data_IF_469909836804
#
_entry.id   IF_469909836804
#
_cell.length_a   1.000
_cell.length_b   1.000
_cell.length_c   1.000
_cell.angle_alpha   90.00
_cell.angle_beta   90.00
_cell.angle_gamma   90.00
#
_symmetry.space_group_name_H-M   'P 1'
#
loop_
_entity.id
_entity.type
_entity.pdbx_description
1 polymer ?
#
# COMPACT_ATOMS: atom_id res chain seq x y z
N UNK A 1 -30.66 -10.78 17.05
CA UNK A 1 -30.99 -9.72 16.70
C UNK A 1 -32.73 -9.62 16.49
N UNK A 2 -32.79 -10.27 15.65
CA UNK A 2 -34.66 -10.71 15.58
C UNK A 2 -35.74 -11.08 16.60
N UNK A 3 -34.78 -12.00 17.15
CA UNK A 3 -36.06 -12.58 18.16
C UNK A 3 -35.84 -11.88 19.17
N UNK A 4 -34.82 -10.99 19.70
CA UNK A 4 -35.00 -9.68 20.59
C UNK A 4 -35.93 -8.54 20.55
N UNK A 5 -35.89 -8.23 19.41
CA UNK A 5 -37.03 -7.80 18.89
C UNK A 5 -38.53 -7.90 18.23
N UNK A 6 -38.68 -8.88 18.35
CA UNK A 6 -39.98 -9.21 18.21
C UNK A 6 -40.86 -9.71 19.97
N UNK A 7 -39.61 -10.54 20.41
CA UNK A 7 -40.04 -11.13 21.72
C UNK A 7 -39.36 -10.53 22.55
N UNK A 8 -38.61 -9.39 22.89
CA UNK A 8 -37.77 -9.18 23.75
C UNK A 8 -38.52 -7.94 24.75
N UNK A 9 -38.04 -7.42 26.33
CA UNK A 9 -38.61 -6.21 26.93
C UNK A 9 -38.95 -5.19 26.01
N UNK A 10 -39.33 -4.00 26.42
CA UNK A 10 -39.04 -2.93 25.55
C UNK A 10 -37.20 -2.45 25.35
N UNK A 11 -36.55 -2.40 26.25
CA UNK A 11 -34.59 -2.58 26.17
C UNK A 11 -34.67 -3.22 25.27
N UNK A 12 -34.94 -4.51 25.40
CA UNK A 12 -33.97 -5.90 24.47
C UNK A 12 -34.31 -5.99 22.94
N UNK A 13 -36.01 -5.12 22.89
CA UNK A 13 -36.41 -4.95 21.31
C UNK A 13 -35.87 -3.36 20.79
N UNK A 14 -35.46 -2.15 21.50
CA UNK A 14 -34.75 -1.29 20.94
C UNK A 14 -32.90 -1.96 21.03
N UNK A 15 -32.47 -2.84 20.81
CA UNK A 15 -31.07 -3.30 20.71
C UNK A 15 -31.43 -3.66 19.00
N UNK A 16 -32.30 -4.19 18.37
CA UNK A 16 -31.97 -3.95 16.94
C UNK A 16 -31.73 -2.34 16.10
N UNK A 17 -32.69 -1.77 16.35
CA UNK A 17 -32.70 -0.32 15.83
C UNK A 17 -31.56 0.71 16.18
N UNK A 18 -31.23 0.32 17.50
CA UNK A 18 -29.80 0.84 18.00
C UNK A 18 -28.52 0.88 17.22
N UNK A 19 -28.29 -0.93 17.09
CA UNK A 19 -27.16 -1.53 16.13
C UNK A 19 -27.34 -0.67 14.85
N UNK A 20 -28.39 -0.59 14.13
CA UNK A 20 -28.62 0.45 12.38
C UNK A 20 -28.39 1.30 12.89
N UNK A 21 -28.57 2.35 14.07
CA UNK A 21 -28.59 4.05 13.97
C UNK A 21 -26.87 3.74 14.28
N UNK A 22 -25.90 3.08 15.23
CA UNK A 22 -24.57 2.99 15.47
C UNK A 22 -23.84 2.98 14.28
N UNK A 23 -24.29 1.60 13.62
CA UNK A 23 -23.18 1.37 11.98
C UNK A 23 -23.58 2.25 11.31
N UNK A 24 -24.79 2.68 11.26
CA UNK A 24 -24.93 3.90 10.40
C UNK A 24 -23.95 5.05 10.19
N UNK A 25 -24.02 5.53 12.01
CA UNK A 25 -22.99 6.99 12.03
C UNK A 25 -21.72 6.00 11.77
N UNK A 26 -20.90 5.19 11.99
CA UNK A 26 -19.40 4.72 11.79
C UNK A 26 -19.70 5.07 10.20
N UNK A 27 -20.42 4.46 9.42
CA UNK A 27 -20.40 4.93 7.91
C UNK A 27 -19.79 6.13 7.68
N UNK A 28 -20.74 6.98 8.26
CA UNK A 28 -20.97 8.15 8.06
C UNK A 28 -19.45 8.90 8.29
N UNK A 29 -18.64 8.22 9.69
CA UNK A 29 -17.64 9.02 10.11
C UNK A 29 -16.53 8.35 9.23
N UNK A 30 -16.07 7.07 8.54
CA UNK A 30 -15.69 6.59 7.44
C UNK A 30 -15.84 7.78 6.95
N UNK A 31 -16.83 8.38 6.08
CA UNK A 31 -16.69 8.70 4.85
C UNK A 31 -16.62 9.69 5.15
N UNK A 32 -16.45 10.67 6.54
CA UNK A 32 -16.14 11.94 7.03
C UNK A 32 -14.29 11.86 6.49
N UNK A 33 -13.75 11.07 6.82
CA UNK A 33 -12.22 11.29 6.60
C UNK A 33 -12.14 11.03 5.34
N UNK A 34 -12.98 10.41 4.25
CA UNK A 34 -12.51 10.31 2.64
C UNK A 34 -13.03 11.15 2.19
N UNK A 35 -14.05 12.21 2.46
CA UNK A 35 -14.81 13.22 2.47
C UNK A 35 -14.42 13.78 0.74
N UNK A 36 -13.27 14.73 1.09
CA UNK A 36 -12.59 15.42 0.15
C UNK A 36 -11.93 14.55 -1.22
N UNK A 37 -11.64 13.23 -1.04
CA UNK A 37 -10.95 12.76 -1.92
C UNK A 37 -11.99 11.67 -2.59
N UNK A 38 -12.91 11.30 -2.62
CA UNK A 38 -13.92 10.36 -3.33
C UNK A 38 -14.37 11.38 -4.02
N UNK A 39 -15.03 10.09 -5.03
CA UNK A 39 -16.15 10.70 -6.06
C UNK A 39 -17.44 11.31 -5.33
N UNK A 40 -18.48 12.80 -6.32
CA UNK A 40 -19.39 12.60 -5.56
C UNK A 40 -20.48 11.46 -5.66
N UNK A 41 -20.71 10.44 -6.63
CA UNK A 41 -21.61 9.38 -6.92
C UNK A 41 -21.12 8.41 -5.57
N UNK A 42 -20.32 8.76 -5.01
CA UNK A 42 -19.45 6.89 -4.44
C UNK A 42 -20.45 7.68 -3.00
N UNK A 43 -19.95 9.09 -2.92
CA UNK A 43 -20.46 9.99 -1.76
C UNK A 43 -22.18 9.97 -1.34
N UNK A 44 -22.57 10.37 -2.71
CA UNK A 44 -23.92 9.94 -2.34
C UNK A 44 -24.63 9.10 -2.02
N UNK A 45 -24.05 7.43 -2.77
CA UNK A 45 -24.21 6.41 -2.58
C UNK A 45 -24.42 5.97 -0.92
N UNK A 46 -23.33 6.68 -0.53
CA UNK A 46 -23.15 5.87 1.01
C UNK A 46 -24.26 6.60 1.90
N UNK A 47 -24.37 8.22 1.82
CA UNK A 47 -24.98 8.82 2.04
C UNK A 47 -26.91 8.47 1.86
N UNK A 48 -27.13 7.88 1.04
CA UNK A 48 -28.15 7.50 0.78
C UNK A 48 -28.74 6.54 1.47
N UNK A 49 -27.84 5.48 1.61
CA UNK A 49 -27.74 4.04 2.13
C UNK A 49 -27.36 4.28 3.92
N UNK A 50 -26.50 5.32 4.47
CA UNK A 50 -26.89 5.55 5.36
C UNK A 50 -28.70 6.38 6.12
N UNK A 51 -28.84 7.17 5.32
CA UNK A 51 -30.51 7.75 5.28
C UNK A 51 -31.38 6.39 5.41
N UNK A 52 -31.42 5.82 4.56
CA UNK A 52 -32.21 4.60 4.27
C UNK A 52 -31.86 3.72 5.68
N UNK A 53 -31.05 3.45 6.35
CA UNK A 53 -30.62 2.80 7.39
C UNK A 53 -31.17 3.29 8.99
N UNK A 54 -31.15 4.79 8.80
CA UNK A 54 -31.37 5.45 9.87
C UNK A 54 -33.26 5.61 9.73
N UNK A 55 -33.88 5.82 8.61
CA UNK A 55 -34.94 6.06 8.55
C UNK A 55 -35.72 4.42 8.72
N UNK A 56 -35.05 3.23 8.24
CA UNK A 56 -35.65 2.32 8.55
C UNK A 56 -35.76 1.45 9.72
N UNK A 57 -34.52 2.04 10.57
CA UNK A 57 -34.23 2.17 12.16
C UNK A 57 -35.64 2.98 12.72
N UNK A 58 -35.93 4.07 12.56
CA UNK A 58 -36.62 5.14 13.14
C UNK A 58 -37.75 4.04 12.92
N UNK A 59 -38.46 4.33 11.55
CA UNK A 59 -39.91 3.22 11.47
C UNK A 59 -40.11 1.77 12.54
N UNK A 60 -38.86 1.31 12.39
CA UNK A 60 -38.97 -0.10 13.05
C UNK A 60 -39.19 0.62 14.91
N UNK A 61 -38.64 0.73 15.21
CA UNK A 61 -39.44 1.67 16.77
C UNK A 61 -40.52 2.01 16.75
N UNK A 62 -40.98 2.90 15.87
CA UNK A 62 -42.74 3.33 15.79
C UNK A 62 -43.27 2.20 15.31
N UNK A 63 -42.97 1.07 14.35
CA UNK A 63 -43.98 -0.14 14.40
C UNK A 63 -43.92 -1.09 15.43
N UNK A 64 -43.10 -1.06 16.14
CA UNK A 64 -43.00 -1.87 17.56
C UNK A 64 -43.97 -1.75 18.46
N UNK A 65 -44.18 -0.06 18.87
CA UNK A 65 -44.92 0.48 19.66
C UNK A 65 -46.25 0.63 18.70
N UNK A 66 -46.51 0.03 17.81
CA UNK A 66 -47.99 0.49 17.39
C UNK A 66 -48.67 -1.21 16.85
N UNK A 67 -47.93 -2.36 17.73
CA UNK A 67 -48.44 -3.56 17.29
C UNK A 67 -48.28 -3.86 15.75
N UNK A 68 -47.45 -3.55 14.98
CA UNK A 68 -47.81 -3.48 13.67
C UNK A 68 -47.75 -4.87 13.17
N UNK A 69 -47.86 -4.89 11.71
CA UNK A 69 -47.27 -6.46 10.77
C UNK A 69 -45.70 -6.86 11.07
N UNK A 70 -45.66 -8.22 11.01
CA UNK A 70 -44.63 -9.01 11.49
C UNK A 70 -43.62 -8.92 10.32
N UNK A 71 -44.34 -9.18 9.28
CA UNK A 71 -44.08 -9.06 7.70
C UNK A 71 -43.01 -7.69 7.14
N UNK A 72 -43.85 -6.29 7.89
CA UNK A 72 -43.68 -5.27 7.27
C UNK A 72 -42.10 -4.96 7.79
N UNK A 73 -42.24 -5.39 9.63
CA UNK A 73 -40.52 -4.72 10.05
C UNK A 73 -39.49 -6.41 9.65
N UNK A 74 -39.59 -6.98 9.26
CA UNK A 74 -38.84 -7.99 8.65
C UNK A 74 -38.44 -7.03 7.24
N UNK A 75 -39.09 -6.03 6.69
CA UNK A 75 -38.72 -5.35 5.67
C UNK A 75 -37.97 -4.45 5.72
N UNK A 76 -38.33 -3.82 6.54
CA UNK A 76 -37.63 -2.64 7.82
C UNK A 76 -36.06 -3.09 7.78
N UNK A 77 -36.12 -4.41 8.17
CA UNK A 77 -34.55 -4.59 8.94
C UNK A 77 -34.19 -4.79 8.11
N UNK A 78 -34.64 -5.53 6.65
CA UNK A 78 -33.67 -6.19 5.42
C UNK A 78 -32.87 -4.68 4.61
N UNK A 79 -33.90 -3.84 4.73
CA UNK A 79 -33.70 -2.60 3.80
C UNK A 79 -32.49 -1.86 4.85
N UNK A 80 -32.52 -1.90 6.24
CA UNK A 80 -31.89 -1.02 6.86
C UNK A 80 -30.20 -2.15 6.85
N UNK A 81 -30.23 -3.52 6.92
CA UNK A 81 -29.30 -4.37 6.33
C UNK A 81 -28.54 -3.71 5.32
N UNK A 82 -29.50 -3.94 4.03
CA UNK A 82 -28.46 -3.95 3.30
C UNK A 82 -28.11 -2.14 3.49
N UNK A 83 -28.55 -1.53 3.37
CA UNK A 83 -28.18 -0.05 3.96
C UNK A 83 -26.53 0.06 4.08
N UNK A 84 -26.32 -1.12 5.45
CA UNK A 84 -25.44 -0.68 5.85
C UNK A 84 -24.22 -1.98 5.19
N UNK A 85 -24.39 -2.04 4.55
CA UNK A 85 -23.62 -3.52 3.60
C UNK A 85 -22.92 -2.85 2.61
N UNK A 86 -23.76 -1.60 2.17
CA UNK A 86 -23.41 -0.82 0.93
C UNK A 86 -21.56 -0.07 0.89
N UNK A 87 -21.26 0.29 2.06
CA UNK A 87 -19.94 1.04 2.35
C UNK A 87 -18.64 -0.23 2.45
N UNK A 88 -18.94 -1.50 2.86
CA UNK A 88 -18.16 -2.65 2.97
C UNK A 88 -18.14 -3.66 1.59
N UNK A 89 -19.25 -3.15 0.44
CA UNK A 89 -19.37 -3.60 -0.44
C UNK A 89 -19.14 -2.40 -1.05
N UNK A 90 -18.30 -1.89 -1.30
CA UNK A 90 -18.21 -0.31 -2.27
C UNK A 90 -16.48 -0.65 -1.90
N UNK A 91 -15.87 -0.93 -0.53
CA UNK A 91 -14.68 -1.06 0.02
C UNK A 91 -13.71 -2.38 -0.71
N UNK A 92 -14.62 -3.30 -0.66
CA UNK A 92 -14.38 -4.75 -1.27
C UNK A 92 -14.21 -4.43 -2.86
N UNK A 93 -15.30 -3.97 -3.02
CA UNK A 93 -15.27 -3.89 -4.63
C UNK A 93 -13.71 -3.24 -5.48
N UNK A 94 -13.47 -1.64 -4.57
CA UNK A 94 -12.37 -0.86 -4.86
C UNK A 94 -11.42 -1.90 -4.75
N UNK A 95 -10.89 -2.80 -3.71
CA UNK A 95 -9.93 -4.02 -4.11
C UNK A 95 -9.85 -4.60 -4.56
N UNK A 96 -10.97 -4.97 -5.55
CA UNK A 96 -10.93 -5.93 -6.69
C UNK A 96 -10.34 -5.45 -7.82
N UNK A 97 -11.27 -4.21 -8.05
CA UNK A 97 -11.40 -3.01 -9.46
C UNK A 97 -9.45 -2.24 -9.31
N UNK A 98 -8.86 -1.80 -8.33
CA UNK A 98 -7.95 -1.19 -7.93
C UNK A 98 -7.00 -1.76 -7.86
N UNK A 99 -5.81 -1.88 -8.65
CA UNK A 99 -4.30 -2.66 -8.49
C UNK A 99 -3.47 -2.35 -6.55
N UNK A 100 -3.91 -3.45 -5.76
CA UNK A 100 -3.29 -2.73 -4.63
C UNK A 100 -1.89 -3.26 -4.23
N UNK A 101 -0.79 -2.75 -3.51
CA UNK A 101 0.58 -2.54 -3.10
C UNK A 101 0.58 -4.28 -2.64
N UNK A 102 1.02 -5.08 -3.10
CA UNK A 102 1.67 -6.47 -2.46
C UNK A 102 2.02 -6.15 -1.02
N UNK A 103 3.19 -5.01 -0.55
CA UNK A 103 3.97 -5.04 0.52
C UNK A 103 2.58 -4.00 1.72
N UNK A 104 1.86 -3.17 1.07
CA UNK A 104 1.12 -3.02 2.29
C UNK A 104 -0.46 -2.63 1.36
N UNK A 105 -0.80 -3.76 1.81
CA UNK A 105 -2.51 -3.94 0.69
C UNK A 105 -3.11 -2.41 1.49
N UNK A 106 -3.61 -1.84 0.85
CA UNK A 106 -4.80 -0.64 1.47
C UNK A 106 -5.97 -1.76 1.30
N UNK A 107 -7.45 -1.78 1.60
CA UNK A 107 -8.53 -1.88 1.57
C UNK A 107 -9.53 -0.97 1.65
N UNK A 108 -10.71 -1.00 1.38
CA UNK A 108 -11.59 -0.11 1.65
C UNK A 108 -11.93 1.12 0.57
N UNK A 109 -12.59 2.46 1.43
CA UNK A 109 -12.90 3.89 0.42
C UNK A 109 -11.38 4.17 0.25
N UNK A 110 -10.41 4.31 0.78
CA UNK A 110 -9.19 4.66 0.90
C UNK A 110 -8.90 4.43 -0.75
N UNK A 111 -9.03 3.34 -1.28
CA UNK A 111 -8.65 2.58 -2.92
C UNK A 111 -9.34 3.75 -3.64
N UNK A 112 -10.78 4.33 -3.01
CA UNK A 112 -11.56 5.38 -4.00
C UNK A 112 -10.65 6.62 -3.86
N UNK A 113 -10.06 6.65 -2.82
CA UNK A 113 -9.37 8.35 -2.97
C UNK A 113 -8.57 8.67 -4.08
N UNK A 114 -8.90 10.02 -4.92
CA UNK A 114 -7.81 10.37 -5.71
C UNK A 114 -6.36 10.79 -5.34
N UNK A 115 -6.78 10.87 -3.84
CA UNK A 115 -5.33 10.96 -3.18
C UNK A 115 -4.27 9.65 -3.35
N UNK A 116 -4.92 8.46 -3.29
CA UNK A 116 -4.34 7.39 -3.80
C UNK A 116 -3.38 7.35 -4.82
N UNK A 117 -3.13 8.21 -5.62
CA UNK A 117 -2.17 8.75 -6.46
C UNK A 117 -0.93 9.68 -5.65
N UNK A 118 -1.54 10.26 -4.38
CA UNK A 118 -0.56 11.17 -3.73
C UNK A 118 -0.30 10.33 -2.25
N UNK A 119 -1.40 9.94 -1.65
CA UNK A 119 -1.20 9.55 0.00
C UNK A 119 -0.37 8.24 0.00
N UNK A 120 0.23 7.38 -0.82
CA UNK A 120 0.92 6.34 -1.10
C UNK A 120 2.39 6.77 -1.00
N UNK A 121 2.53 7.94 -1.46
CA UNK A 121 3.81 8.86 -1.99
C UNK A 121 4.72 8.70 -0.86
N UNK A 122 4.87 7.57 -0.10
CA UNK A 122 5.68 6.95 0.75
C UNK A 122 6.12 6.12 0.32
N UNK A 123 5.33 4.95 -0.28
CA UNK A 123 5.80 3.87 -0.61
C UNK A 123 5.64 3.04 -2.46
N UNK A 124 4.60 4.30 -3.36
CA UNK A 124 4.62 4.64 -4.66
C UNK A 124 6.41 4.48 -4.91
N UNK A 125 6.91 3.97 -5.56
CA UNK A 125 8.19 4.27 -5.88
C UNK A 125 9.18 4.68 -5.65
N UNK A 126 9.67 3.88 -4.33
CA UNK A 126 11.14 3.61 -4.07
C UNK A 126 12.33 3.42 -5.17
N UNK A 127 11.63 2.74 -6.41
CA UNK A 127 12.43 2.43 -7.84
C UNK A 127 11.99 3.38 -8.97
N UNK A 128 11.63 4.53 -8.81
CA UNK A 128 11.31 5.39 -9.98
C UNK A 128 10.35 4.96 -10.45
N UNK A 129 9.54 5.91 -11.50
CA UNK A 129 8.87 5.48 -12.85
C UNK A 129 8.93 3.45 -12.79
N UNK A 130 7.82 3.01 -13.51
CA UNK A 130 7.91 1.75 -14.37
C UNK A 130 8.82 1.79 -15.29
N UNK A 131 9.39 3.17 -16.07
CA UNK A 131 9.92 2.89 -17.11
C UNK A 131 11.82 3.33 -16.74
N UNK A 132 11.69 3.37 -15.23
CA UNK A 132 13.02 3.70 -14.79
C UNK A 132 13.78 2.37 -14.34
N UNK A 133 13.00 1.27 -13.99
CA UNK A 133 13.31 -0.20 -13.98
C UNK A 133 13.41 -0.79 -15.05
N UNK A 134 12.68 -0.12 -16.46
CA UNK A 134 13.08 -0.93 -17.20
C UNK A 134 14.38 -0.34 -17.94
N UNK A 135 14.95 0.23 -17.50
CA UNK A 135 15.93 0.71 -18.21
C UNK A 135 17.26 0.36 -17.30
N UNK A 136 16.88 0.36 -15.91
CA UNK A 136 18.00 -0.04 -15.34
C UNK A 136 18.32 -1.70 -15.93
N UNK A 137 17.00 -2.51 -15.65
CA UNK A 137 17.44 -3.63 -16.24
C UNK A 137 18.10 -4.13 -17.48
N UNK A 138 17.50 -3.15 -18.60
CA UNK A 138 18.46 -2.91 -19.94
C UNK A 138 20.11 -2.64 -19.51
N UNK A 139 20.04 -1.27 -18.64
CA UNK A 139 21.58 -1.62 -18.18
C UNK A 139 22.29 -2.73 -17.68
N UNK A 140 21.78 -3.13 -16.59
CA UNK A 140 22.01 -4.55 -16.02
C UNK A 140 22.26 -6.00 -17.33
N UNK A 141 21.07 -5.69 -18.06
CA UNK A 141 21.36 -6.90 -19.43
C UNK A 141 22.82 -6.64 -20.37
N UNK A 142 23.25 -5.36 -20.47
CA UNK A 142 23.99 -5.36 -21.10
C UNK A 142 25.68 -4.99 -20.26
N UNK A 143 25.84 -5.11 -19.27
CA UNK A 143 26.85 -5.14 -18.51
C UNK A 143 27.41 -6.58 -17.66
N UNK A 144 26.42 -6.95 -17.14
CA UNK A 144 26.62 -7.64 -16.29
C UNK A 144 26.59 -9.16 -17.21
N UNK A 145 27.98 -10.14 -16.70
CA UNK A 145 27.89 -11.60 -17.53
C UNK A 145 28.01 -12.51 -16.72
N UNK A 146 29.27 -12.59 -15.51
CA UNK A 146 29.36 -13.84 -14.46
C UNK A 146 29.02 -13.29 -13.69
N UNK A 147 28.73 -12.33 -13.06
CA UNK A 147 27.92 -12.06 -11.33
C UNK A 147 27.19 -13.02 -11.03
N UNK A 148 27.19 -13.73 -9.87
CA UNK A 148 26.36 -14.13 -8.90
C UNK A 148 25.00 -13.31 -9.02
N UNK A 149 25.15 -12.25 -8.50
CA UNK A 149 24.00 -11.41 -8.59
C UNK A 149 23.98 -10.00 -9.35
N UNK A 150 22.97 -9.76 -10.29
CA UNK A 150 23.30 -8.91 -11.11
C UNK A 150 23.21 -7.43 -10.28
N UNK A 151 22.12 -6.96 -9.33
CA UNK A 151 22.34 -6.39 -8.67
C UNK A 151 22.28 -6.06 -7.13
N UNK A 152 23.04 -5.37 -6.05
CA UNK A 152 22.41 -5.55 -4.84
C UNK A 152 21.49 -4.40 -4.19
N UNK A 153 20.76 -4.68 -3.29
CA UNK A 153 19.73 -3.66 -3.11
C UNK A 153 19.37 -3.52 -1.43
N UNK A 154 19.09 -2.34 -1.41
CA UNK A 154 18.93 -1.98 0.57
C UNK A 154 17.08 -3.48 1.07
N UNK A 155 16.71 -3.71 0.50
CA UNK A 155 15.53 -4.77 0.92
C UNK A 155 14.96 -5.24 0.20
N UNK A 156 14.27 -6.06 0.36
CA UNK A 156 13.20 -7.39 -0.25
C UNK A 156 12.35 -7.14 -0.95
N UNK A 157 11.53 -5.96 -0.16
CA UNK A 157 10.72 -4.93 -1.17
C UNK A 157 11.06 -4.42 -2.12
N UNK A 158 12.24 -3.70 -2.25
CA UNK A 158 13.02 -3.15 -3.54
C UNK A 158 13.15 -4.07 -4.31
N UNK A 159 14.12 -5.44 -3.84
CA UNK A 159 13.78 -6.55 -4.79
C UNK A 159 13.03 -7.08 -5.59
N UNK A 160 11.29 -7.08 -4.88
CA UNK A 160 10.65 -7.85 -5.31
C UNK A 160 9.91 -7.77 -6.79
N UNK A 161 10.15 -6.09 -7.32
CA UNK A 161 9.49 -6.12 -8.48
C UNK A 161 10.38 -5.92 -9.26
N UNK A 162 11.27 -5.97 -9.04
CA UNK A 162 12.68 -6.07 -10.26
C UNK A 162 13.00 -7.35 -10.68
N UNK A 163 12.89 -8.75 -9.54
CA UNK A 163 12.85 -9.70 -9.43
C UNK A 163 11.52 -10.17 -10.57
N UNK A 164 10.44 -10.01 -10.40
CA UNK A 164 9.51 -10.33 -10.91
C UNK A 164 9.04 -10.13 -11.93
N UNK A 165 9.82 -8.82 -12.46
CA UNK A 165 10.12 -8.23 -14.26
C UNK A 165 11.01 -9.11 -14.81
N UNK A 166 11.90 -8.76 -13.93
CA UNK A 166 13.12 -9.58 -14.90
C UNK A 166 13.79 -11.25 -14.82
N UNK A 167 13.04 -11.56 -13.87
CA UNK A 167 13.45 -12.83 -13.27
C UNK A 167 15.36 -12.97 -13.06
N UNK A 168 15.73 -11.67 -12.55
CA UNK A 168 17.17 -11.68 -12.52
C UNK A 168 17.23 -11.79 -10.99
N UNK A 169 18.94 -12.15 -11.01
CA UNK A 169 19.39 -12.26 -9.37
C UNK A 169 19.91 -11.01 -8.37
N UNK A 170 18.77 -10.77 -7.89
CA UNK A 170 19.25 -9.11 -7.31
C UNK A 170 18.99 -9.94 -5.68
N UNK A 171 20.49 -9.53 -5.28
CA UNK A 171 20.21 -9.49 -3.48
C UNK A 171 19.72 -8.10 -2.61
N UNK A 172 19.12 -8.92 -1.94
CA UNK A 172 18.43 -7.85 -0.54
C UNK A 172 19.57 -7.22 0.63
N UNK A 173 19.90 -6.62 1.21
CA UNK A 173 20.96 -6.66 2.05
C UNK A 173 20.20 -6.55 3.45
N UNK A 174 18.49 -6.79 3.07
CA UNK A 174 17.76 -6.64 4.53
C UNK A 174 16.88 -7.10 3.97
N UNK A 175 15.96 -7.36 5.36
CA UNK A 175 14.45 -8.30 5.04
C UNK A 175 13.78 -7.41 4.50
N UNK A 176 12.17 -7.37 4.71
CA UNK A 176 11.07 -6.57 4.48
C UNK A 176 11.41 -5.15 4.10
N UNK A 177 11.59 -5.01 5.54
CA UNK A 177 11.65 -3.15 5.31
C UNK A 177 13.50 -2.60 4.91
N UNK A 178 14.02 -3.79 5.20
CA UNK A 178 15.68 -3.40 4.72
C UNK A 178 16.33 -3.37 6.77
N UNK A 179 15.72 -3.91 7.43
CA UNK A 179 16.09 -3.44 9.12
C UNK A 179 16.60 -4.67 9.51
N UNK A 180 16.63 -5.77 8.74
CA UNK A 180 17.11 -7.28 9.24
C UNK A 180 19.04 -7.00 8.73
N UNK A 181 19.97 -7.24 9.61
CA UNK A 181 21.48 -7.29 9.19
C UNK A 181 21.46 -9.08 8.54
N UNK A 182 21.23 -8.82 7.36
CA UNK A 182 21.74 -10.19 6.95
C UNK A 182 23.38 -10.52 6.24
N UNK A 183 24.01 -9.38 6.60
CA UNK A 183 25.56 -9.34 5.68
C UNK A 183 25.91 -8.74 6.94
N UNK A 184 27.42 -8.98 7.03
CA UNK A 184 28.09 -8.18 8.06
C UNK A 184 28.95 -7.08 6.47
N UNK A 185 29.54 -6.20 7.12
CA UNK A 185 30.76 -5.49 5.83
C UNK A 185 31.92 -6.37 5.59
N UNK A 186 32.52 -7.24 6.46
CA UNK A 186 33.21 -8.29 5.55
C UNK A 186 32.90 -9.25 4.74
N UNK A 187 31.52 -9.69 5.41
CA UNK A 187 31.15 -11.10 4.43
C UNK A 187 30.80 -10.16 2.71
N UNK A 188 30.15 -9.08 3.21
CA UNK A 188 29.62 -8.50 1.55
C UNK A 188 31.16 -7.79 1.05
N UNK A 189 32.15 -7.45 1.55
CA UNK A 189 33.39 -7.27 0.78
C UNK A 189 34.59 -8.69 0.25
N UNK A 190 34.13 -9.62 0.71
CA UNK A 190 34.23 -10.94 0.27
C UNK A 190 33.32 -11.71 -0.71
N UNK A 191 32.26 -11.35 -1.28
CA UNK A 191 31.40 -11.10 -2.15
C UNK A 191 31.90 -9.97 -3.07
N UNK A 192 31.97 -9.14 -3.27
CA UNK A 192 33.13 -8.28 -4.62
C UNK A 192 34.25 -8.42 -4.34
N UNK A 193 34.94 -8.96 -3.66
CA UNK A 193 36.55 -9.49 -3.73
C UNK A 193 36.20 -10.71 -4.88
N UNK A 194 35.48 -11.72 -4.47
CA UNK A 194 35.23 -12.88 -5.44
C UNK A 194 34.30 -12.79 -6.50
N UNK A 195 33.94 -11.44 -6.80
CA UNK A 195 33.37 -10.92 -7.93
C UNK A 195 31.91 -11.59 -8.25
N UNK A 196 31.30 -11.88 -7.11
CA UNK A 196 29.85 -12.06 -7.15
C UNK A 196 29.16 -11.20 -7.12
N UNK A 197 29.09 -9.84 -6.77
CA UNK A 197 28.54 -8.71 -6.41
C UNK A 197 29.23 -7.59 -7.48
N UNK A 198 28.55 -6.88 -8.62
CA UNK A 198 28.84 -5.63 -8.83
C UNK A 198 28.44 -4.54 -8.81
N UNK A 199 27.25 -4.59 -9.34
CA UNK A 199 26.40 -3.29 -9.10
C UNK A 199 25.74 -3.39 -8.11
N UNK A 200 25.36 -1.99 -7.16
CA UNK A 200 24.93 -1.53 -5.74
C UNK A 200 24.25 -0.48 -6.08
N UNK A 201 22.76 -0.70 -5.91
CA UNK A 201 21.35 0.51 -5.96
C UNK A 201 21.57 1.05 -3.85
N UNK A 202 22.16 2.73 -3.91
CA UNK A 202 22.29 3.02 -2.80
C UNK A 202 20.66 4.12 -2.58
N UNK A 203 20.28 3.92 -1.48
CA UNK A 203 19.05 4.55 -1.08
C UNK A 203 17.58 4.18 -0.67
N UNK A 204 17.22 4.24 -0.04
CA UNK A 204 15.49 3.37 0.50
C UNK A 204 15.63 3.21 1.85
N UNK A 205 15.09 2.52 2.33
CA UNK A 205 14.77 2.50 4.18
C UNK A 205 15.63 1.48 4.23
N UNK A 206 16.80 1.30 5.03
CA UNK A 206 17.72 0.13 5.53
C UNK A 206 19.05 0.75 6.41
N UNK A 207 17.93 0.38 7.72
CA UNK A 207 18.98 1.28 8.95
C UNK A 207 20.15 0.33 9.36
N UNK A 208 20.35 -0.66 9.09
CA UNK A 208 21.11 -2.05 9.66
C UNK A 208 22.11 -2.38 8.17
N UNK A 209 21.95 -1.98 7.43
CA UNK A 209 22.68 -1.91 6.07
C UNK A 209 23.60 -0.65 5.79
N UNK A 210 23.51 0.29 6.64
CA UNK A 210 24.11 1.77 6.53
C UNK A 210 25.86 1.66 6.30
N UNK A 211 26.45 0.33 7.34
CA UNK A 211 27.60 0.28 7.33
C UNK A 211 28.41 0.32 5.44
N UNK A 212 27.40 -0.90 4.92
CA UNK A 212 27.44 -1.36 3.52
C UNK A 212 27.19 -0.57 2.34
N UNK A 213 26.10 0.15 2.57
CA UNK A 213 25.57 1.62 1.96
C UNK A 213 26.73 2.37 2.01
N UNK A 214 27.47 2.91 2.96
CA UNK A 214 28.34 3.82 3.46
C UNK A 214 29.48 3.61 2.95
N UNK A 215 30.24 2.51 3.37
CA UNK A 215 31.25 1.59 2.57
C UNK A 215 31.08 2.18 0.88
N UNK A 216 30.13 1.64 0.07
CA UNK A 216 30.07 1.66 -1.24
C UNK A 216 30.05 2.78 -1.70
N UNK A 217 29.37 4.09 -1.05
CA UNK A 217 29.49 5.01 -1.64
C UNK A 217 30.93 5.83 -1.51
N UNK A 218 31.60 4.85 -0.61
CA UNK A 218 33.00 5.61 -0.09
C UNK A 218 33.80 4.84 -1.23
N UNK A 219 33.88 3.87 -1.73
CA UNK A 219 34.73 3.09 -2.56
C UNK A 219 34.11 3.02 -3.77
N UNK A 220 33.15 2.86 -4.26
CA UNK A 220 31.94 2.44 -5.34
C UNK A 220 32.29 3.54 -6.37
N UNK A 221 32.42 3.46 -7.47
CA UNK A 221 32.40 4.37 -8.99
C UNK A 221 31.08 4.29 -9.47
N UNK A 222 30.23 5.65 -8.97
CA UNK A 222 29.35 6.34 -9.07
C UNK A 222 28.94 5.68 -11.01
N UNK A 223 27.57 5.23 -10.88
CA UNK A 223 27.00 5.49 -12.45
C UNK A 223 26.40 6.56 -13.10
N UNK A 224 26.71 7.06 -14.19
CA UNK A 224 26.13 8.40 -14.33
C UNK A 224 24.52 7.70 -14.58
N UNK A 225 23.28 8.63 -14.09
CA UNK A 225 22.07 8.94 -13.95
C UNK A 225 21.30 8.20 -15.42
N UNK A 226 21.58 9.11 -16.61
CA UNK A 226 21.27 9.07 -17.65
C UNK A 226 21.81 7.94 -18.40
N UNK A 227 22.35 7.02 -17.86
CA UNK A 227 22.67 5.22 -18.22
C UNK A 227 21.45 4.64 -17.90
N UNK A 228 20.95 4.24 -16.67
CA UNK A 228 19.88 3.78 -15.42
C UNK A 228 18.71 4.02 -15.71
N UNK A 229 18.79 5.37 -15.44
CA UNK A 229 17.09 6.03 -15.20
C UNK A 229 16.81 7.02 -16.47
N UNK A 230 15.74 7.44 -16.43
CA UNK A 230 15.13 8.27 -17.48
C UNK A 230 15.29 9.57 -16.69
N UNK A 231 15.54 10.29 -18.17
CA UNK A 231 15.86 12.44 -17.80
C UNK A 231 14.72 12.97 -17.48
N UNK A 232 13.23 12.28 -17.41
CA UNK A 232 11.84 12.90 -17.26
C UNK A 232 12.05 13.06 -15.39
N UNK A 233 13.05 12.65 -15.08
CA UNK A 233 13.30 13.05 -12.95
C UNK A 233 13.98 13.59 -12.90
N UNK A 234 14.90 14.57 -14.02
CA UNK A 234 15.96 15.13 -13.68
C UNK A 234 15.70 16.63 -13.49
N UNK A 235 14.68 17.19 -13.21
CA UNK A 235 14.03 18.14 -12.65
C UNK A 235 14.63 18.74 -10.93
N UNK A 236 14.64 18.03 -10.33
CA UNK A 236 15.71 18.52 -8.68
C UNK A 236 17.33 18.41 -8.88
N UNK A 237 17.50 19.72 -8.68
CA UNK A 237 19.14 20.03 -7.98
C UNK A 237 19.20 18.66 -7.27
N UNK A 238 20.40 17.49 -7.34
CA UNK A 238 20.28 16.82 -6.05
C UNK A 238 21.41 17.51 -5.15
N UNK A 239 20.07 18.17 -3.58
CA UNK A 239 21.13 18.48 -2.66
C UNK A 239 21.70 17.04 -2.45
N UNK A 240 22.77 17.13 -1.87
CA UNK A 240 23.89 16.04 -1.16
C UNK A 240 23.11 15.53 0.17
N UNK A 241 22.26 15.97 0.78
CA UNK A 241 21.65 15.73 2.03
C UNK A 241 20.14 15.53 1.43
N UNK A 242 19.72 14.86 0.47
CA UNK A 242 18.38 13.74 0.48
C UNK A 242 18.54 12.46 0.77
N UNK A 243 18.13 12.16 2.18
CA UNK A 243 18.17 10.87 1.77
C UNK A 243 17.39 9.89 0.91
N UNK A 244 16.87 10.44 -0.14
CA UNK A 244 15.65 9.64 -0.91
C UNK A 244 16.69 9.73 -2.40
N UNK A 245 17.55 9.78 -2.90
CA UNK A 245 18.64 10.01 -4.23
C UNK A 245 18.93 8.70 -4.13
N UNK A 246 18.64 8.00 -5.02
CA UNK A 246 19.14 6.10 -5.39
C UNK A 246 19.97 6.55 -6.40
N UNK A 247 21.18 6.40 -6.02
CA UNK A 247 22.37 5.81 -6.87
C UNK A 247 23.10 4.87 -7.29
N UNK A 248 23.61 4.44 -8.55
CA UNK A 248 23.71 3.15 -8.43
C UNK A 248 25.42 3.19 -8.81
N UNK A 249 25.95 2.39 -8.32
CA UNK A 249 27.43 2.08 -7.87
C UNK A 249 27.66 1.02 -8.84
N UNK A 250 29.20 0.81 -9.31
CA UNK A 250 29.69 -0.23 -9.91
C UNK A 250 31.11 -0.37 -8.94
N UNK A 251 31.44 -1.32 -8.60
CA UNK A 251 32.07 -2.12 -7.72
C UNK A 251 33.36 -2.69 -8.03
N UNK A 252 33.17 -2.91 -9.63
CA UNK A 252 34.39 -3.70 -10.38
C UNK A 252 35.84 -3.11 -10.07
N UNK A 253 36.58 -4.08 -9.41
CA UNK A 253 37.80 -3.83 -9.25
C UNK A 253 38.49 -3.16 -7.95
N UNK A 254 37.76 -2.87 -6.93
CA UNK A 254 37.87 -1.74 -5.93
C UNK A 254 38.59 -3.31 -4.73
N UNK A 255 38.47 -4.10 -5.10
CA UNK A 255 38.94 -4.95 -4.15
C UNK A 255 39.62 -6.05 -5.12
N UNK A 256 41.00 -5.80 -5.22
CA UNK A 256 41.65 -6.86 -5.94
C UNK A 256 42.96 -7.80 -5.30
#
# INVERSE_FOLDING_TARGET
MWKLYRDGSKVKSMLLPASFVVEGALHLMMLSYFYSSISAAVKGIIIAAAVLSFASSALLVIYKNRAGNAGFAKILASLAFAGILVTPSIGSAAAVVHGVNGSMPAAGLELLSSDTGSGNTGMKNRFGSSNDSKKLISFLDSHIKNEKYDLVVSSSNAAAEMIIKSGRSIMPLGGFTGSDKILSLSQFKELVKKGEVRYVLTGGMGRNSQDIMSWVQKNGKLVPENQWKNTTSVGKTVNPGEMNSQSLYDLKGILK
#
